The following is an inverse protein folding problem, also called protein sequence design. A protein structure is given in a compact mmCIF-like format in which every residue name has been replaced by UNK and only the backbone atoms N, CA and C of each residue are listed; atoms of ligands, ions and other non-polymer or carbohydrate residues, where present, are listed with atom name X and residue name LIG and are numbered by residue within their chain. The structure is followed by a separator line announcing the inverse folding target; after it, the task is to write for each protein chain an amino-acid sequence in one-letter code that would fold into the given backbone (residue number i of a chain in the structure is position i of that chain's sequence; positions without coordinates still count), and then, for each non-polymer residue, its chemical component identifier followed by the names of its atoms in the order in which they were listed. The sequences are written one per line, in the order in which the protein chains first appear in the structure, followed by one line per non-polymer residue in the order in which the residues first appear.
data_IF_523508192769
#
_entry.id   IF_523508192769
#
_cell.length_a   1.000
_cell.length_b   1.000
_cell.length_c   1.000
_cell.angle_alpha   90.00
_cell.angle_beta   90.00
_cell.angle_gamma   90.00
#
_symmetry.space_group_name_H-M   'P 1'
#
loop_
_entity.id
_entity.type
_entity.pdbx_description
1 polymer ?
#
# COMPACT_ATOMS: atom_id res chain seq x y z
N UNK A 1 2.16 2.38 0.03
CA UNK A 1 1.29 3.59 0.49
C UNK A 1 1.96 4.87 -0.10
N UNK A 2 3.14 4.90 -0.47
CA UNK A 2 3.85 6.11 -0.91
C UNK A 2 3.07 6.50 -2.18
N UNK A 3 2.83 5.69 -3.03
CA UNK A 3 2.44 6.06 -4.67
C UNK A 3 1.02 6.57 -4.44
N UNK A 4 0.22 5.49 -3.60
CA UNK A 4 -0.95 5.85 -3.44
C UNK A 4 -1.10 7.35 -2.94
N UNK A 5 -0.85 7.36 -2.21
CA UNK A 5 -0.92 9.23 -1.33
C UNK A 5 -0.42 9.89 -2.22
N UNK A 6 0.41 9.95 -2.94
CA UNK A 6 1.25 10.66 -4.21
C UNK A 6 0.06 11.42 -5.62
N UNK A 7 -0.85 9.82 -5.61
CA UNK A 7 -1.63 9.59 -6.63
C UNK A 7 -2.96 10.31 -6.57
N UNK A 8 -3.76 9.93 -5.28
CA UNK A 8 -4.70 10.64 -4.59
C UNK A 8 -4.70 11.96 -4.20
N UNK A 9 -3.28 12.67 -3.94
CA UNK A 9 -3.18 14.43 -3.86
C UNK A 9 -3.05 14.74 -5.22
N UNK A 10 -2.55 13.91 -6.13
CA UNK A 10 -2.84 14.96 -7.71
C UNK A 10 -3.71 14.30 -7.98
N UNK A 11 -4.65 13.75 -7.93
CA UNK A 11 -6.23 13.53 -8.40
C UNK A 11 -6.34 14.98 -8.03
N UNK A 12 -6.48 15.16 -6.34
CA UNK A 12 -7.32 16.07 -5.76
C UNK A 12 -7.01 17.48 -6.48
N UNK A 13 -5.74 17.48 -6.36
CA UNK A 13 -5.16 19.00 -6.97
C UNK A 13 -5.27 19.40 -8.57
N UNK A 14 -5.51 18.20 -9.52
CA UNK A 14 -6.08 18.20 -10.73
C UNK A 14 -7.59 18.94 -10.91
N UNK A 15 -8.40 18.16 -10.51
CA UNK A 15 -9.46 18.34 -10.08
C UNK A 15 -9.91 19.28 -9.28
N UNK A 16 -9.24 20.23 -8.66
CA UNK A 16 -9.29 21.46 -8.49
C UNK A 16 -8.92 22.57 -9.28
N UNK A 17 -8.32 22.16 -10.10
CA UNK A 17 -7.63 23.19 -10.84
C UNK A 17 -6.28 23.82 -10.88
N UNK A 18 -5.82 23.10 -10.08
CA UNK A 18 -4.50 23.11 -9.90
C UNK A 18 -3.61 23.04 -11.18
N UNK A 19 -2.83 23.75 -11.83
CA UNK A 19 -1.75 22.88 -12.81
C UNK A 19 -0.51 22.58 -12.36
N UNK A 20 -0.69 21.48 -14.03
CA UNK A 20 -0.01 19.83 -12.94
C UNK A 20 1.47 20.13 -12.76
N UNK A 21 2.40 21.36 -12.68
CA UNK A 21 3.41 21.51 -12.14
C UNK A 21 3.37 21.07 -10.94
N UNK A 22 2.38 22.13 -10.30
CA UNK A 22 2.48 22.90 -8.87
C UNK A 22 1.89 21.34 -8.37
N UNK A 23 0.70 21.03 -9.38
CA UNK A 23 0.26 19.65 -8.40
C UNK A 23 1.23 18.50 -8.11
N UNK A 24 2.07 18.27 -9.31
CA UNK A 24 3.28 17.56 -8.94
C UNK A 24 4.06 17.99 -7.81
N UNK A 25 4.59 19.31 -7.75
CA UNK A 25 5.19 19.24 -6.55
C UNK A 25 4.37 19.49 -4.95
N UNK A 26 3.27 19.92 -5.19
CA UNK A 26 2.56 19.81 -3.92
C UNK A 26 2.57 18.53 -3.54
N UNK A 27 2.09 17.38 -4.34
CA UNK A 27 1.62 16.33 -4.48
C UNK A 27 2.92 15.40 -3.93
N UNK A 28 4.75 15.74 -4.18
CA UNK A 28 5.77 15.15 -3.72
C UNK A 28 6.11 15.27 -2.68
N UNK A 29 5.15 16.80 -1.73
CA UNK A 29 5.53 16.77 -0.51
C UNK A 29 5.20 15.73 0.35
N UNK A 30 4.15 14.75 -0.21
CA UNK A 30 3.24 14.19 0.96
C UNK A 30 3.69 13.05 0.81
N UNK A 31 4.96 12.58 -0.03
CA UNK A 31 5.61 11.16 -0.13
C UNK A 31 6.80 11.40 1.23
N UNK A 32 6.61 10.25 2.10
CA UNK A 32 7.77 10.03 2.86
C UNK A 32 8.95 9.34 2.43
N UNK A 33 8.57 8.93 1.46
CA UNK A 33 10.11 8.25 0.51
C UNK A 33 10.74 9.35 -0.10
N UNK A 34 12.33 9.55 0.14
CA UNK A 34 13.04 10.18 -0.11
C UNK A 34 13.86 9.83 -1.36
N UNK A 35 13.72 9.14 -1.76
CA UNK A 35 14.29 8.54 -3.51
C UNK A 35 12.49 8.49 -4.25
N UNK A 36 11.30 8.79 -4.19
CA UNK A 36 10.25 8.67 -4.81
C UNK A 36 9.92 9.97 -4.84
N UNK A 37 10.05 10.68 -3.62
CA UNK A 37 10.09 12.70 -3.75
C UNK A 37 10.88 13.20 -4.60
N UNK A 38 11.94 12.81 -4.86
CA UNK A 38 13.39 12.97 -5.78
C UNK A 38 12.87 13.26 -6.97
N UNK A 39 12.62 11.80 -7.35
CA UNK A 39 12.07 11.51 -8.61
C UNK A 39 11.39 12.12 -8.94
N UNK A 40 9.79 12.65 -8.04
CA UNK A 40 8.50 13.33 -8.67
C UNK A 40 8.73 14.71 -9.11
N UNK A 41 10.32 15.13 -8.12
CA UNK A 41 10.72 17.16 -8.26
C UNK A 41 11.35 16.52 -9.49
N UNK A 42 12.20 15.91 -10.00
CA UNK A 42 13.40 15.48 -10.89
C UNK A 42 12.14 15.47 -12.01
N UNK A 43 10.94 14.83 -12.13
CA UNK A 43 9.89 14.57 -13.31
C UNK A 43 9.38 16.11 -13.78
N UNK A 44 8.77 16.52 -12.75
CA UNK A 44 8.23 18.29 -12.46
C UNK A 44 9.09 19.22 -13.46
N UNK A 45 10.40 18.69 -13.18
CA UNK A 45 11.37 19.97 -14.35
C UNK A 45 11.04 19.07 -16.01
N UNK A 46 11.22 17.58 -16.05
CA UNK A 46 10.97 17.30 -17.45
C UNK A 46 9.59 17.78 -18.22
N UNK A 47 8.63 17.64 -16.91
CA UNK A 47 7.37 17.75 -17.78
C UNK A 47 7.44 19.75 -18.23
N UNK A 48 8.23 20.67 -16.89
CA UNK A 48 8.14 21.79 -17.72
C UNK A 48 8.92 21.97 -18.98
N UNK A 49 9.98 21.19 -19.22
CA UNK A 49 10.46 21.35 -20.59
C UNK A 49 9.46 20.70 -21.89
N UNK A 50 8.19 20.17 -21.42
CA UNK A 50 7.25 19.53 -22.56
C UNK A 50 7.21 18.16 -22.41
N UNK A 51 7.97 17.46 -21.45
CA UNK A 51 7.91 15.97 -21.56
C UNK A 51 6.78 15.40 -21.04
N UNK A 52 6.48 14.14 -21.32
CA UNK A 52 4.77 13.84 -20.77
C UNK A 52 5.41 13.02 -19.06
N UNK A 53 4.01 13.61 -18.70
CA UNK A 53 4.23 13.07 -17.06
C UNK A 53 4.39 11.47 -17.10
N UNK A 54 3.81 10.41 -17.80
CA UNK A 54 3.76 9.10 -17.98
C UNK A 54 5.28 8.59 -17.95
N UNK A 55 5.78 9.44 -19.03
CA UNK A 55 7.50 8.98 -18.93
C UNK A 55 8.42 9.71 -18.38
N UNK A 56 8.12 10.70 -18.07
CA UNK A 56 8.98 11.39 -16.62
C UNK A 56 8.69 10.79 -15.14
N UNK A 57 7.35 10.05 -14.89
CA UNK A 57 7.57 9.37 -13.95
C UNK A 57 7.74 8.11 -14.31
N UNK A 58 7.94 7.28 -15.31
CA UNK A 58 8.41 6.14 -15.47
C UNK A 58 9.84 5.61 -15.53
N UNK A 59 10.46 6.92 -15.71
CA UNK A 59 12.24 6.83 -15.83
C UNK A 59 12.37 6.34 -14.24
N UNK A 60 12.23 6.88 -13.34
CA UNK A 60 12.57 6.37 -11.89
C UNK A 60 12.22 5.14 -11.54
N UNK A 61 11.46 4.51 -12.22
CA UNK A 61 10.70 3.10 -11.97
C UNK A 61 10.37 2.82 -10.49
N UNK A 62 9.82 4.09 -9.90
CA UNK A 62 9.40 3.38 -8.44
C UNK A 62 7.87 3.75 -8.65
N UNK A 63 7.39 3.93 -9.93
CA UNK A 63 5.95 4.01 -9.83
C UNK A 63 5.11 2.40 -10.54
N UNK A 64 4.30 1.69 -10.02
CA UNK A 64 3.68 0.34 -10.49
C UNK A 64 3.54 0.76 -11.71
N UNK A 65 3.77 -0.05 -13.10
CA UNK A 65 3.81 -0.02 -14.30
C UNK A 65 2.07 0.49 -14.49
N UNK A 66 0.84 -0.05 -13.94
CA UNK A 66 -0.15 0.41 -13.87
C UNK A 66 -0.60 1.81 -13.90
N UNK A 67 -0.30 2.45 -12.82
CA UNK A 67 -0.60 3.95 -12.44
C UNK A 67 0.36 4.70 -13.69
N UNK A 68 1.32 4.25 -14.44
CA UNK A 68 1.80 5.07 -15.57
C UNK A 68 0.81 4.97 -16.64
N UNK A 69 0.61 4.23 -16.80
CA UNK A 69 -0.43 3.38 -17.99
C UNK A 69 -1.42 4.07 -17.61
N UNK A 70 -2.18 4.05 -16.46
CA UNK A 70 -3.18 5.31 -16.10
C UNK A 70 -3.46 6.95 -16.23
N UNK A 71 -1.98 7.11 -16.05
CA UNK A 71 -1.86 8.46 -16.04
C UNK A 71 -1.49 8.43 -17.50
N UNK A 72 -0.78 8.02 -18.30
CA UNK A 72 -0.43 8.20 -20.19
C UNK A 72 -1.79 8.22 -20.71
N UNK A 73 -2.64 7.34 -20.40
CA UNK A 73 -4.28 7.17 -20.82
C UNK A 73 -4.80 8.68 -20.87
N UNK A 74 -4.59 8.88 -19.10
CA UNK A 74 -4.91 10.29 -19.22
C UNK A 74 -4.89 11.19 -19.81
N UNK A 75 -3.49 11.47 -19.56
CA UNK A 75 -3.05 12.72 -20.42
C UNK A 75 -3.46 13.07 -21.99
N UNK A 76 -2.81 11.47 -22.83
CA UNK A 76 -3.81 11.31 -24.55
C UNK A 76 -5.37 11.40 -24.41
N UNK A 77 -6.29 11.51 -22.99
CA UNK A 77 -7.38 11.73 -23.36
C UNK A 77 -7.93 12.80 -22.61
N UNK A 78 -7.10 13.52 -22.16
CA UNK A 78 -7.38 14.91 -21.43
C UNK A 78 -8.25 14.72 -20.10
N UNK A 79 -8.02 13.41 -19.59
CA UNK A 79 -8.77 12.86 -18.37
C UNK A 79 -7.78 11.92 -17.06
N UNK A 80 -6.98 13.42 -16.71
CA UNK A 80 -5.84 13.08 -16.10
C UNK A 80 -6.51 12.76 -14.49
N UNK A 81 -7.07 13.83 -14.66
CA UNK A 81 -7.94 13.78 -12.95
C UNK A 81 -8.67 12.15 -13.09
N UNK A 82 -9.44 11.83 -13.61
CA UNK A 82 -10.43 10.31 -13.37
C UNK A 82 -9.21 9.78 -13.54
N UNK A 83 -8.37 9.31 -14.40
CA UNK A 83 -7.17 7.82 -14.58
C UNK A 83 -6.56 8.11 -12.93
N UNK A 84 -6.33 9.25 -12.58
CA UNK A 84 -5.77 9.26 -11.34
C UNK A 84 -6.35 8.98 -10.20
N UNK A 85 -7.74 9.47 -10.19
CA UNK A 85 -8.38 9.21 -8.89
C UNK A 85 -8.78 7.44 -8.79
N UNK A 86 -8.74 6.79 -10.21
CA UNK A 86 -9.00 5.24 -10.19
C UNK A 86 -7.78 4.31 -9.45
N UNK A 87 -6.70 5.15 -10.15
CA UNK A 87 -5.22 4.56 -9.83
C UNK A 87 -5.18 4.80 -8.12
N UNK A 88 -5.42 5.34 -7.80
CA UNK A 88 -5.51 5.73 -6.05
C UNK A 88 -6.20 4.77 -5.50
N UNK A 89 -8.16 5.03 -5.79
CA UNK A 89 -9.05 3.78 -5.57
C UNK A 89 -7.80 2.70 -5.81
N UNK A 90 -7.83 2.15 -6.72
CA UNK A 90 -7.35 0.47 -6.66
C UNK A 90 -5.86 0.22 -6.04
N UNK A 91 -4.76 1.08 -5.49
CA UNK A 91 -4.00 1.03 -4.69
C UNK A 91 -4.90 0.89 -3.13
N UNK A 92 -5.58 1.63 -3.38
CA UNK A 92 -6.38 2.00 -1.56
C UNK A 92 -7.31 0.52 -1.28
N UNK A 93 -7.87 -0.09 -2.16
CA UNK A 93 -8.49 -1.05 -2.42
C UNK A 93 -7.37 -2.55 -2.22
N UNK A 94 -6.31 -2.64 -2.57
CA UNK A 94 -5.30 -3.68 -2.59
C UNK A 94 -5.14 -3.21 -1.03
N UNK A 95 -4.63 -2.09 -1.05
CA UNK A 95 -4.05 -2.25 0.37
C UNK A 95 -4.79 -2.84 1.73
N UNK A 96 -6.09 -2.51 1.32
CA UNK A 96 -6.93 -2.84 2.46
C UNK A 96 -7.52 -4.46 2.45
N UNK A 97 -7.20 -4.81 0.79
CA UNK A 97 -7.41 -6.45 0.75
C UNK A 97 -5.93 -7.32 1.29
N UNK A 98 -4.76 -6.62 1.82
CA UNK A 98 -3.66 -7.09 2.38
C UNK A 98 -4.07 -6.83 3.47
N UNK A 99 -4.33 -6.30 4.35
CA UNK A 99 -4.76 -6.15 5.74
C UNK A 99 -6.39 -7.03 6.09
N UNK A 100 -7.22 -7.18 5.19
CA UNK A 100 -7.97 -8.22 5.71
C UNK A 100 -7.73 -9.19 6.00
N UNK A 101 -6.63 -9.83 4.49
CA UNK A 101 -6.09 -10.89 4.46
C UNK A 101 -5.24 -11.44 5.44
N UNK A 102 -4.59 -10.04 6.25
CA UNK A 102 -3.13 -10.74 7.11
C UNK A 102 -4.34 -10.82 8.77
N UNK A 103 -5.55 -10.35 8.82
CA UNK A 103 -6.84 -9.78 10.10
C UNK A 103 -7.11 -11.60 9.94
N UNK A 104 -7.12 -11.99 8.62
CA UNK A 104 -8.20 -13.12 8.51
C UNK A 104 -6.52 -14.68 8.84
N UNK A 105 -5.72 -14.48 8.55
CA UNK A 105 -5.02 -15.33 9.18
C UNK A 105 -4.41 -15.52 10.53
N UNK A 106 -4.79 -14.11 11.42
CA UNK A 106 -4.39 -13.60 12.50
C UNK A 106 -5.39 -14.73 13.35
N UNK A 107 -7.08 -14.66 13.16
CA UNK A 107 -8.09 -15.96 13.96
C UNK A 107 -7.51 -17.17 13.83
N UNK A 108 -7.05 -17.71 13.29
CA UNK A 108 -6.51 -19.04 12.99
C UNK A 108 -5.55 -19.46 13.93
N UNK A 109 -4.47 -18.52 13.59
CA UNK A 109 -3.61 -18.23 14.55
C UNK A 109 -3.68 -18.28 16.17
N UNK A 110 -4.34 -17.14 16.56
CA UNK A 110 -4.76 -17.27 17.68
C UNK A 110 -5.87 -18.50 18.37
N UNK A 111 -6.01 -19.35 17.35
CA UNK A 111 -7.47 -20.43 17.85
C UNK A 111 -6.25 -21.34 18.47
N UNK A 112 -5.04 -21.68 17.04
CA UNK A 112 -4.34 -22.81 17.65
C UNK A 112 -3.13 -22.55 18.84
N UNK A 113 -3.14 -21.29 19.13
CA UNK A 113 -2.28 -20.62 20.07
C UNK A 113 -3.26 -20.91 21.70
N UNK A 114 -4.09 -20.93 21.26
CA UNK A 114 -5.21 -21.13 22.34
C UNK A 114 -5.27 -22.81 22.66
N UNK A 115 -5.44 -23.19 21.77
CA UNK A 115 -5.43 -24.81 21.59
C UNK A 115 -4.10 -25.39 22.65
N UNK A 116 -3.17 -24.70 22.25
CA UNK A 116 -1.58 -25.13 22.17
C UNK A 116 -1.52 -25.28 23.98
N UNK A 117 -1.89 -24.20 24.33
CA UNK A 117 -2.10 -23.38 25.87
C UNK A 117 -3.06 -24.23 26.71
N UNK A 118 -4.26 -25.10 26.39
CA UNK A 118 -4.83 -25.75 26.97
C UNK A 118 -4.71 -27.21 26.75
N UNK A 119 -3.90 -27.50 25.68
CA UNK A 119 -3.40 -28.98 26.20
C UNK A 119 -2.03 -28.89 26.67
N UNK A 120 -1.20 -27.46 26.69
CA UNK A 120 -0.11 -27.52 27.93
C UNK A 120 -0.91 -27.65 29.71
N UNK A 121 -1.88 -27.62 29.35
CA UNK A 121 -2.69 -27.66 30.99
C UNK A 121 -3.16 -28.93 31.29
N UNK A 122 -3.61 -29.25 30.20
CA UNK A 122 -4.14 -30.85 30.50
C UNK A 122 -3.09 -31.65 30.82
N UNK A 123 -1.97 -31.35 30.16
CA UNK A 123 -0.55 -32.44 30.53
C UNK A 123 0.00 -31.87 31.82
N UNK A 124 -0.13 -30.64 31.93
CA UNK A 124 -0.13 -30.80 33.77
C UNK A 124 -0.65 -30.89 34.44
N UNK A 125 -2.05 -31.06 34.59
CA UNK A 125 -2.66 -32.00 35.41
C UNK A 125 -2.52 -32.99 35.43
N UNK A 126 -2.38 -34.06 34.10
CA UNK A 126 -2.59 -35.29 34.08
C UNK A 126 -1.34 -36.01 34.49
N UNK A 127 -0.23 -35.65 34.44
CA UNK A 127 1.44 -35.75 34.35
C UNK A 127 1.68 -36.05 35.82
N UNK A 128 0.96 -35.60 37.61
CA UNK A 128 1.02 -35.86 38.65
C UNK A 128 -0.45 -37.08 39.02
N UNK A 129 -1.18 -37.07 37.96
CA UNK A 129 -1.64 -38.17 38.52
C UNK A 129 -1.46 -38.95 37.92
N UNK A 130 -0.81 -39.47 36.71
CA UNK A 130 -0.26 -40.49 36.40
C UNK A 130 0.85 -41.14 37.38
N UNK A 131 2.19 -40.15 38.35
CA UNK A 131 2.72 -40.34 38.61
C UNK A 131 2.11 -40.91 39.94
N UNK A 132 0.87 -40.47 40.42
CA UNK A 132 0.29 -40.96 41.94
C UNK A 132 -0.32 -42.52 41.95
N UNK A 133 -0.84 -42.85 40.49
CA UNK A 133 -1.45 -43.89 40.29
C UNK A 133 -0.32 -44.95 39.96
N UNK A 134 0.80 -44.63 39.62
CA UNK A 134 2.04 -45.30 39.59
C UNK A 134 2.62 -46.40 41.00
N UNK A 135 2.46 -44.92 41.80
CA UNK A 135 3.11 -45.13 43.56
C UNK A 135 2.14 -45.73 44.18
N UNK A 136 0.67 -46.15 43.71
CA UNK A 136 -0.35 -46.88 44.06
C UNK A 136 0.24 -48.00 43.83
N UNK A 137 0.14 -48.21 43.01
CA UNK A 137 0.28 -49.66 42.19
C UNK A 137 1.67 -50.37 42.51
#
# INVERSE_FOLDING_TARGET
INTARFTRTFSILAGSGVPVLEGMKISAEVVENLPMRDAVMEASLRVREGASIAKSLGTSKLFPPMVIHMIASGEAGGRLEEMLGRSAAGMEREVDGLIATLLGILQPLLVILMGLVVLMIVFAILLPIFEINNLII
#
